data_IF_615959837890
#
_entry.id   IF_615959837890
#
_cell.length_a   1.000
_cell.length_b   1.000
_cell.length_c   1.000
_cell.angle_alpha   90.00
_cell.angle_beta   90.00
_cell.angle_gamma   90.00
#
_symmetry.space_group_name_H-M   'P 1'
#
loop_
_entity.id
_entity.type
_entity.pdbx_description
1 polymer ?
#
# COMPACT_ATOMS: atom_id res chain seq x y z
N UNK A 1 9.12 -4.03 -25.95
CA UNK A 1 9.08 -4.43 -24.61
C UNK A 1 9.22 -5.58 -24.35
N UNK A 2 10.54 -5.90 -23.75
CA UNK A 2 11.20 -6.93 -23.15
C UNK A 2 10.70 -7.53 -21.71
N UNK A 3 10.62 -8.81 -21.59
CA UNK A 3 10.15 -9.54 -20.57
C UNK A 3 10.52 -9.09 -18.99
N UNK A 4 10.02 -8.37 -18.30
CA UNK A 4 9.70 -7.86 -16.92
C UNK A 4 10.89 -9.23 -16.37
N UNK A 5 11.80 -8.93 -14.93
CA UNK A 5 12.06 -10.20 -14.27
C UNK A 5 11.30 -11.06 -13.47
N UNK A 6 11.46 -11.95 -13.32
CA UNK A 6 10.47 -13.17 -12.47
C UNK A 6 10.33 -12.33 -11.32
N UNK A 7 10.60 -11.71 -10.80
CA UNK A 7 10.19 -10.93 -8.81
C UNK A 7 9.25 -9.76 -9.50
N UNK A 8 9.16 -9.50 -11.13
CA UNK A 8 8.65 -8.05 -10.99
C UNK A 8 6.62 -8.69 -11.49
N UNK A 9 6.53 -9.21 -10.30
CA UNK A 9 4.89 -9.71 -10.35
C UNK A 9 4.05 -8.62 -9.63
N UNK A 10 2.81 -8.70 -9.23
CA UNK A 10 1.70 -8.20 -8.54
C UNK A 10 2.41 -8.31 -7.20
N UNK A 11 2.33 -7.30 -6.26
CA UNK A 11 2.29 -7.18 -5.23
C UNK A 11 1.20 -8.63 -4.27
N UNK A 12 1.46 -9.33 -3.49
CA UNK A 12 0.41 -9.76 -3.00
C UNK A 12 -0.92 -9.27 -2.14
N UNK A 13 -1.92 -9.69 -2.27
CA UNK A 13 -3.29 -9.29 -1.92
C UNK A 13 -2.82 -9.52 -0.06
N UNK A 14 -3.16 -7.93 0.42
CA UNK A 14 -2.87 -7.43 1.59
C UNK A 14 -4.14 -7.59 2.63
N UNK A 15 -4.65 -8.84 3.38
CA UNK A 15 -6.17 -9.14 3.33
C UNK A 15 -6.14 -8.04 5.08
N UNK A 16 -7.86 -8.13 4.70
CA UNK A 16 -8.31 -7.82 6.15
C UNK A 16 -8.13 -8.72 7.36
N UNK A 17 -7.91 -7.94 8.56
CA UNK A 17 -7.20 -8.97 9.64
C UNK A 17 -8.94 -9.38 10.11
N UNK A 18 -9.93 -9.02 9.28
CA UNK A 18 -11.80 -9.40 10.05
C UNK A 18 -11.88 -11.10 9.02
N UNK A 19 -11.08 -11.01 8.08
CA UNK A 19 -10.75 -12.29 7.10
C UNK A 19 -10.27 -13.56 7.08
N UNK A 20 -11.35 -14.17 7.35
CA UNK A 20 -10.97 -15.79 7.95
C UNK A 20 -9.78 -16.68 7.66
N UNK A 21 -9.15 -16.24 6.53
CA UNK A 21 -7.91 -16.62 5.81
C UNK A 21 -6.27 -15.85 6.25
N UNK A 22 -6.80 -14.76 7.34
CA UNK A 22 -5.93 -13.50 8.19
C UNK A 22 -5.67 -14.63 9.28
N UNK A 23 -7.01 -15.23 9.83
CA UNK A 23 -6.38 -15.78 11.74
C UNK A 23 -4.97 -16.67 11.67
N UNK A 24 -4.57 -16.99 10.77
CA UNK A 24 -3.20 -17.70 10.53
C UNK A 24 -2.15 -16.84 11.03
N UNK A 25 -2.38 -15.67 10.51
CA UNK A 25 -1.59 -14.23 10.98
C UNK A 25 -1.42 -14.40 12.65
N UNK A 26 -2.11 -14.36 13.39
CA UNK A 26 -2.13 -14.49 14.75
C UNK A 26 -1.38 -15.97 15.16
N UNK A 27 -0.92 -16.76 14.91
CA UNK A 27 0.08 -17.77 15.44
C UNK A 27 1.17 -17.78 15.29
N UNK A 28 2.11 -16.73 14.90
CA UNK A 28 3.11 -16.04 14.46
C UNK A 28 3.60 -14.52 15.15
N UNK A 29 4.51 -14.59 15.11
CA UNK A 29 5.15 -13.23 15.44
C UNK A 29 4.93 -12.12 14.36
N UNK A 30 4.56 -11.24 14.46
CA UNK A 30 4.41 -10.31 13.56
C UNK A 30 4.90 -9.03 13.71
N UNK A 31 5.69 -8.41 12.28
CA UNK A 31 6.21 -6.99 12.44
C UNK A 31 4.37 -6.07 12.32
N UNK A 32 4.70 -5.34 12.67
CA UNK A 32 3.66 -3.92 12.37
C UNK A 32 4.06 -2.93 11.87
N UNK A 33 3.86 -2.23 10.52
CA UNK A 33 4.04 -1.23 9.58
C UNK A 33 2.94 -0.14 9.39
N UNK A 34 3.13 1.13 9.54
CA UNK A 34 2.52 1.70 9.40
C UNK A 34 1.96 1.91 7.48
N UNK A 35 0.56 2.21 7.77
CA UNK A 35 -0.22 1.76 6.02
C UNK A 35 -0.30 3.19 5.72
N UNK A 36 0.58 3.89 4.77
CA UNK A 36 0.58 5.00 3.88
C UNK A 36 -0.51 4.85 2.98
N UNK A 37 -1.23 6.23 2.88
CA UNK A 37 -1.97 6.63 1.89
C UNK A 37 -2.04 7.54 0.75
N UNK A 38 -1.33 6.24 0.12
CA UNK A 38 -0.35 6.36 -0.87
C UNK A 38 -1.27 5.51 -2.52
N UNK A 39 -0.24 5.73 -3.65
CA UNK A 39 -0.38 4.96 -4.67
C UNK A 39 0.50 3.69 -4.70
N UNK A 40 0.17 2.67 -4.85
CA UNK A 40 1.65 1.71 -4.94
C UNK A 40 2.36 1.63 -6.26
N UNK A 41 3.53 1.54 -6.04
CA UNK A 41 4.59 1.68 -6.78
C UNK A 41 5.73 0.74 -6.92
N UNK A 42 5.76 0.02 -7.66
CA UNK A 42 6.73 -0.93 -7.71
C UNK A 42 7.76 -1.12 -8.78
N UNK A 43 9.26 -0.88 -8.88
CA UNK A 43 9.99 -0.67 -9.54
C UNK A 43 11.49 -1.74 -9.71
N UNK A 44 11.93 -2.09 -10.90
CA UNK A 44 13.06 -3.02 -11.07
C UNK A 44 13.84 -2.66 -12.30
N UNK A 45 15.14 -3.34 -12.07
CA UNK A 45 16.13 -3.06 -13.54
C UNK A 45 16.39 -4.18 -13.75
N UNK A 46 15.92 -5.03 -14.95
CA UNK A 46 16.54 -5.96 -15.59
C UNK A 46 17.62 -6.11 -15.37
N UNK A 47 18.31 -7.35 -16.03
CA UNK A 47 19.48 -7.93 -17.01
C UNK A 47 20.13 -7.05 -18.02
N UNK A 48 19.20 -6.35 -18.64
CA UNK A 48 19.91 -5.44 -20.00
C UNK A 48 19.66 -3.98 -19.16
N UNK A 49 19.62 -3.65 -17.99
CA UNK A 49 19.72 -2.24 -17.64
C UNK A 49 17.72 -1.33 -17.85
N UNK A 50 17.22 -2.38 -18.44
CA UNK A 50 16.22 -1.51 -18.93
C UNK A 50 14.99 -1.28 -17.30
N UNK A 51 14.45 -0.39 -17.28
CA UNK A 51 13.62 0.23 -16.07
C UNK A 51 12.39 -0.19 -15.79
N UNK A 52 11.76 -1.14 -15.09
CA UNK A 52 10.18 -1.54 -15.41
C UNK A 52 9.69 -0.77 -14.03
N UNK A 53 8.41 -0.09 -14.53
CA UNK A 53 7.55 0.15 -13.77
C UNK A 53 6.04 -0.22 -13.61
N UNK A 54 5.55 -0.18 -12.33
CA UNK A 54 3.88 -0.33 -11.88
C UNK A 54 3.45 0.32 -11.17
N UNK A 55 2.33 0.40 -11.21
CA UNK A 55 1.41 0.57 -10.37
C UNK A 55 0.68 -0.52 -10.13
N UNK A 56 -0.61 -0.54 -8.73
CA UNK A 56 -1.18 -1.60 -8.66
C UNK A 56 -1.76 -2.85 -9.92
N UNK A 57 -2.28 -2.21 -10.54
CA UNK A 57 -2.93 -2.90 -11.57
C UNK A 57 -2.29 -2.39 -13.32
N UNK A 58 -1.41 -1.52 -13.39
CA UNK A 58 -0.91 -0.81 -14.60
C UNK A 58 0.39 -0.83 -14.92
N UNK A 59 1.18 -1.41 -15.95
CA UNK A 59 2.64 -1.03 -16.20
C UNK A 59 2.34 0.44 -16.56
N UNK A 60 3.87 1.01 -15.69
CA UNK A 60 3.76 2.70 -16.32
C UNK A 60 5.14 2.76 -17.12
N UNK A 61 4.96 3.70 -18.45
CA UNK A 61 5.72 4.01 -19.46
C UNK A 61 6.93 5.05 -18.62
N UNK A 62 8.00 4.51 -18.32
CA UNK A 62 8.77 5.47 -17.63
C UNK A 62 9.07 6.63 -18.10
N UNK A 63 8.48 6.89 -19.43
CA UNK A 63 9.11 7.72 -20.15
C UNK A 63 8.21 8.62 -20.61
N UNK A 64 7.07 7.80 -20.24
CA UNK A 64 5.15 8.84 -20.34
C UNK A 64 4.81 8.68 -19.17
N UNK A 65 5.06 8.91 -17.83
CA UNK A 65 4.70 8.15 -16.68
C UNK A 65 3.10 9.00 -16.50
N UNK A 66 2.36 8.85 -15.91
CA UNK A 66 1.06 9.43 -15.45
C UNK A 66 1.41 10.62 -14.55
N UNK A 67 0.79 12.17 -14.30
CA UNK A 67 0.99 12.72 -13.61
C UNK A 67 1.48 12.64 -11.95
N UNK A 68 0.51 11.99 -11.38
CA UNK A 68 0.90 11.37 -10.27
C UNK A 68 2.15 10.80 -9.71
N UNK A 69 2.86 9.86 -11.02
CA UNK A 69 3.96 8.65 -10.98
C UNK A 69 4.86 9.68 -11.14
N UNK A 70 4.97 11.06 -12.00
CA UNK A 70 6.27 11.54 -12.91
C UNK A 70 7.53 11.62 -11.74
N UNK A 71 7.19 12.50 -10.43
CA UNK A 71 8.13 13.18 -9.64
C UNK A 71 8.75 11.28 -8.51
N UNK A 72 8.08 10.63 -9.04
CA UNK A 72 8.57 9.58 -8.43
C UNK A 72 9.61 8.13 -9.70
N UNK A 73 8.45 8.90 -10.59
CA UNK A 73 9.81 7.77 -11.48
C UNK A 73 10.90 8.57 -12.00
N UNK A 74 11.01 10.15 -12.24
CA UNK A 74 12.42 10.20 -12.20
C UNK A 74 13.28 10.43 -10.55
N UNK A 75 12.62 9.80 -9.78
CA UNK A 75 13.38 9.40 -8.30
C UNK A 75 14.50 8.47 -8.99
N UNK A 76 13.47 7.59 -9.69
CA UNK A 76 14.11 5.96 -9.64
C UNK A 76 14.94 5.76 -10.89
N UNK A 77 14.45 6.71 -11.93
CA UNK A 77 15.65 7.18 -12.87
C UNK A 77 17.07 7.52 -12.60
N UNK A 78 17.14 7.93 -11.73
CA UNK A 78 18.28 8.58 -11.17
C UNK A 78 19.06 8.08 -10.47
N UNK A 79 18.51 6.49 -9.85
CA UNK A 79 19.02 5.44 -8.75
C UNK A 79 19.05 4.55 -9.63
N UNK A 80 19.00 4.51 -11.05
CA UNK A 80 19.06 3.37 -11.93
C UNK A 80 20.58 2.65 -11.81
N UNK A 81 21.41 3.12 -11.64
CA UNK A 81 22.85 2.79 -11.46
C UNK A 81 23.38 2.11 -10.17
N UNK A 82 22.22 2.47 -9.19
CA UNK A 82 22.46 2.00 -7.65
C UNK A 82 21.33 0.98 -7.59
N UNK A 83 20.35 0.15 -8.24
CA UNK A 83 19.51 -0.69 -7.78
C UNK A 83 20.16 -1.90 -8.16
N UNK A 84 19.71 -3.06 -7.38
CA UNK A 84 20.23 -4.36 -7.51
C UNK A 84 19.30 -4.84 -8.88
N UNK A 85 20.04 -5.17 -9.71
CA UNK A 85 19.27 -6.24 -11.13
C UNK A 85 18.50 -7.18 -10.57
N UNK A 86 17.38 -7.66 -10.83
CA UNK A 86 16.30 -8.39 -10.96
C UNK A 86 16.10 -8.30 -9.23
N UNK A 87 15.84 -7.48 -8.57
CA UNK A 87 15.11 -7.12 -7.54
C UNK A 87 14.26 -6.30 -7.69
N UNK A 88 12.84 -6.14 -6.91
CA UNK A 88 12.21 -5.68 -7.06
C UNK A 88 11.49 -4.71 -5.79
N UNK A 89 11.34 -3.45 -5.80
CA UNK A 89 11.53 -2.51 -4.97
C UNK A 89 9.92 -2.12 -5.21
N UNK A 90 8.98 -2.05 -3.90
CA UNK A 90 8.16 -1.86 -3.24
C UNK A 90 7.09 -0.74 -2.64
N UNK A 91 6.74 0.18 -2.84
CA UNK A 91 6.40 1.53 -2.23
C UNK A 91 5.51 2.11 -2.56
N UNK A 92 4.71 3.02 -1.73
CA UNK A 92 3.68 4.03 -2.15
C UNK A 92 4.22 5.33 -2.34
N UNK A 93 3.77 5.87 -3.41
CA UNK A 93 3.86 7.60 -4.06
C UNK A 93 2.93 8.30 -3.56
N UNK A 94 3.69 9.33 -3.30
CA UNK A 94 2.64 10.87 -3.18
C UNK A 94 3.09 11.56 -3.70
N UNK A 95 2.25 11.96 -5.00
CA UNK A 95 2.73 13.38 -5.16
C UNK A 95 2.45 14.79 -4.43
N UNK A 96 1.89 14.60 -3.92
CA UNK A 96 0.96 15.72 -3.00
C UNK A 96 1.00 15.21 -1.64
N UNK A 97 1.09 16.20 -0.29
CA UNK A 97 0.45 15.82 0.82
C UNK A 97 -0.67 15.20 1.15
N UNK A 98 -1.72 15.67 0.19
CA UNK A 98 -3.38 15.79 0.47
C UNK A 98 -3.34 14.46 -0.98
N UNK A 99 -2.94 13.54 -0.76
CA UNK A 99 -2.72 12.44 -2.56
C UNK A 99 -4.13 11.63 -2.53
N UNK A 100 -4.57 11.11 -1.57
CA UNK A 100 -5.40 10.57 -1.70
C UNK A 100 -6.66 11.17 -0.90
N UNK A 101 -6.95 10.27 0.22
CA UNK A 101 -7.78 10.63 1.51
C UNK A 101 -7.39 11.38 2.92
N UNK A 102 -6.00 11.45 3.35
CA UNK A 102 -5.48 11.72 4.67
C UNK A 102 -4.42 12.74 3.82
N UNK A 103 -4.41 14.12 4.45
CA UNK A 103 -3.58 15.35 4.31
C UNK A 103 -2.50 14.90 5.13
N UNK A 104 -1.41 14.64 4.87
CA UNK A 104 0.02 14.29 5.35
C UNK A 104 0.41 16.25 5.37
N UNK A 105 1.83 16.60 6.34
CA UNK A 105 2.21 17.56 6.21
C UNK A 105 3.19 17.77 5.28
N UNK A 106 3.43 16.83 4.70
CA UNK A 106 4.89 16.94 3.75
C UNK A 106 4.52 15.41 2.71
N UNK A 107 5.18 15.58 1.87
CA UNK A 107 5.08 14.10 0.88
C UNK A 107 6.53 13.08 1.27
N UNK A 108 7.26 12.38 0.86
CA UNK A 108 8.70 11.16 1.34
C UNK A 108 9.32 11.92 0.54
N UNK A 109 11.04 11.94 0.93
CA UNK A 109 11.50 12.39 -0.46
C UNK A 109 11.61 11.63 -1.85
N UNK A 110 11.89 12.03 -2.38
CA UNK A 110 11.92 11.51 -4.11
C UNK A 110 10.42 11.11 -4.17
N UNK A 111 9.19 11.65 -3.42
CA UNK A 111 7.93 10.94 -4.12
C UNK A 111 7.27 9.87 -3.63
N UNK A 112 8.47 8.75 -3.33
CA UNK A 112 8.30 7.25 -3.20
C UNK A 112 8.76 7.23 -1.54
N UNK A 113 7.90 6.09 -0.70
CA UNK A 113 8.56 5.77 0.66
C UNK A 113 8.61 4.35 0.16
N UNK A 114 9.41 3.37 0.93
CA UNK A 114 9.63 1.58 0.39
C UNK A 114 9.02 1.16 1.34
N UNK A 115 8.13 0.05 1.02
CA UNK A 115 7.77 -1.15 2.51
C UNK A 115 7.99 -2.18 2.00
N UNK A 116 8.49 -2.71 0.90
CA UNK A 116 8.91 -4.02 0.76
C UNK A 116 10.09 -4.08 -0.39
N UNK A 117 10.74 -4.81 -0.17
CA UNK A 117 12.06 -5.31 -1.01
C UNK A 117 11.83 -6.79 -1.45
N UNK A 118 11.53 -7.49 -2.88
CA UNK A 118 11.77 -8.85 -3.17
C UNK A 118 12.84 -8.69 -4.06
N UNK A 119 13.69 -9.86 -3.61
CA UNK A 119 14.81 -9.94 -4.27
C UNK A 119 14.86 -11.73 -5.21
N UNK A 120 13.86 -12.08 -4.94
CA UNK A 120 13.61 -13.53 -5.75
C UNK A 120 11.74 -13.47 -5.81
N UNK A 121 10.83 -14.20 -6.72
CA UNK A 121 9.68 -14.49 -6.75
C UNK A 121 9.05 -14.91 -5.28
N UNK A 122 8.43 -14.18 -4.59
CA UNK A 122 7.70 -14.05 -3.35
C UNK A 122 9.15 -14.29 -2.05
N UNK A 123 9.78 -13.88 -2.23
CA UNK A 123 10.92 -13.59 -1.35
C UNK A 123 11.56 -12.48 -1.34
N UNK A 124 11.22 -12.08 0.21
CA UNK A 124 11.42 -10.50 -0.04
C UNK A 124 12.28 -10.41 1.57
N UNK A 125 13.51 -9.26 1.68
CA UNK A 125 14.21 -8.99 2.22
C UNK A 125 13.85 -8.87 3.87
N UNK A 126 13.86 -9.23 4.83
CA UNK A 126 13.74 -8.93 6.38
C UNK A 126 13.74 -7.35 6.98
N UNK A 127 12.87 -6.67 7.32
CA UNK A 127 12.60 -5.87 7.41
C UNK A 127 13.91 -4.97 8.01
N UNK A 128 15.18 -5.13 8.72
CA UNK A 128 16.00 -4.73 8.60
C UNK A 128 17.21 -4.42 7.61
N UNK A 129 17.20 -5.28 6.58
CA UNK A 129 18.02 -5.69 5.25
C UNK A 129 17.03 -4.56 4.88
N UNK A 130 15.95 -4.72 4.63
CA UNK A 130 15.10 -3.46 3.60
C UNK A 130 15.66 -1.75 4.39
N UNK A 131 15.67 -2.13 5.63
CA UNK A 131 15.89 -0.78 5.68
C UNK A 131 17.61 -0.04 5.48
N UNK A 132 18.54 -1.02 5.61
CA UNK A 132 19.44 -0.66 5.09
C UNK A 132 19.82 -0.31 3.83
N UNK A 133 18.96 -1.25 2.54
CA UNK A 133 18.59 -0.81 1.46
C UNK A 133 17.86 0.64 0.59
N UNK A 134 17.07 0.81 2.02
CA UNK A 134 16.37 2.43 1.98
C UNK A 134 17.39 3.08 1.78
N UNK A 135 18.13 2.79 3.09
CA UNK A 135 19.23 4.39 3.39
C UNK A 135 20.19 4.28 2.32
N UNK A 136 20.73 3.00 2.06
CA UNK A 136 21.61 3.05 0.71
C UNK A 136 21.27 3.97 -0.55
N UNK A 137 20.10 3.31 -0.60
CA UNK A 137 19.49 4.60 -1.88
C UNK A 137 19.02 6.03 -1.73
N UNK A 138 19.45 6.41 -0.44
CA UNK A 138 18.72 7.50 0.00
C UNK A 138 16.93 7.58 -0.44
N UNK A 139 16.44 6.43 0.09
CA UNK A 139 14.55 6.94 0.24
C UNK A 139 13.89 6.24 1.65
N UNK A 140 13.04 6.65 2.09
CA UNK A 140 12.41 6.62 3.35
C UNK A 140 11.53 5.14 2.62
N UNK A 141 11.30 4.81 4.01
CA UNK A 141 10.94 3.28 4.40
C UNK A 141 9.92 3.79 5.34
N UNK A 142 8.45 3.29 5.11
CA UNK A 142 7.19 3.01 6.34
C UNK A 142 8.22 2.29 7.40
N UNK A 143 7.43 3.43 8.37
CA UNK A 143 8.31 3.07 9.93
C UNK A 143 7.36 1.58 10.27
N UNK A 144 8.51 0.39 11.18
CA UNK A 144 7.91 -0.21 11.94
C UNK A 144 7.16 0.82 13.04
N UNK A 145 6.40 0.30 13.61
CA UNK A 145 5.63 1.08 14.89
C UNK A 145 6.12 0.05 15.80
N UNK A 146 6.20 -1.38 15.33
CA UNK A 146 6.45 -2.09 16.72
C UNK A 146 6.23 -3.88 16.45
N UNK A 147 6.62 -5.00 17.47
CA UNK A 147 6.06 -6.44 16.94
C UNK A 147 5.12 -6.38 17.64
N UNK A 148 3.95 -7.77 17.04
CA UNK A 148 3.36 -8.10 18.27
C UNK A 148 3.35 -9.46 17.86
N UNK A 149 3.22 -10.29 19.31
CA UNK A 149 3.56 -11.78 19.61
C UNK A 149 2.17 -12.07 19.75
N UNK A 150 1.77 -12.92 19.38
CA UNK A 150 0.49 -14.24 19.32
C UNK A 150 0.39 -14.20 20.66
N UNK A 151 -1.46 -13.99 20.93
CA UNK A 151 -1.79 -14.12 22.06
C UNK A 151 -2.94 -15.25 22.19
N UNK A 152 -3.58 -15.62 23.01
CA UNK A 152 -4.66 -16.61 23.04
C UNK A 152 -5.90 -16.30 22.34
N UNK A 153 -5.82 -14.35 22.13
CA UNK A 153 -7.04 -14.49 21.38
C UNK A 153 -6.73 -13.48 20.10
N UNK A 154 -7.44 -13.77 18.88
CA UNK A 154 -7.02 -12.89 18.03
C UNK A 154 -7.82 -11.55 18.06
N UNK A 155 -8.70 -11.28 19.00
CA UNK A 155 -9.08 -9.89 19.45
C UNK A 155 -8.64 -9.14 20.34
N UNK A 156 -7.98 -9.81 21.35
CA UNK A 156 -6.67 -9.16 21.97
C UNK A 156 -5.85 -8.56 21.08
N UNK A 157 -5.06 -9.37 19.94
CA UNK A 157 -4.19 -8.86 19.29
C UNK A 157 -4.57 -7.81 18.43
N UNK A 158 -6.19 -7.97 17.82
CA UNK A 158 -6.99 -6.80 16.81
C UNK A 158 -6.84 -5.41 18.05
N UNK A 159 -7.20 -5.83 19.19
CA UNK A 159 -7.23 -4.43 20.05
C UNK A 159 -5.90 -4.00 20.26
N UNK A 160 -5.13 -4.66 20.08
CA UNK A 160 -3.63 -4.13 20.25
C UNK A 160 -2.86 -3.10 19.18
N UNK A 161 -3.59 -4.14 18.13
CA UNK A 161 -3.40 -2.82 16.86
C UNK A 161 -4.10 -1.60 16.21
N UNK A 162 -5.44 -1.85 17.00
CA UNK A 162 -6.09 -0.69 16.89
C UNK A 162 -5.71 0.50 18.00
N UNK A 163 -5.12 -0.10 19.39
CA UNK A 163 -4.26 1.04 20.52
C UNK A 163 -2.99 1.70 19.46
N UNK A 164 -2.42 0.80 18.79
CA UNK A 164 -1.22 1.41 17.67
C UNK A 164 -1.63 2.34 16.79
N UNK A 165 -2.97 2.18 16.18
CA UNK A 165 -3.21 3.31 15.14
C UNK A 165 -3.73 4.29 15.71
N UNK A 166 -4.55 4.41 17.24
CA UNK A 166 -5.31 4.79 17.66
C UNK A 166 -4.44 6.31 18.13
N UNK A 167 -2.99 5.86 18.56
CA UNK A 167 -2.23 6.58 19.19
C UNK A 167 -1.06 7.19 18.15
N UNK A 168 -0.92 6.44 16.92
CA UNK A 168 0.38 6.55 16.57
C UNK A 168 0.17 7.87 15.52
N UNK A 169 1.04 9.18 15.47
CA UNK A 169 1.06 9.70 14.29
C UNK A 169 2.12 9.09 13.09
N UNK A 170 1.34 9.63 12.36
CA UNK A 170 2.20 9.15 10.91
C UNK A 170 3.58 9.80 10.79
N UNK A 171 4.66 8.78 10.13
CA UNK A 171 5.86 9.56 9.94
C UNK A 171 5.75 10.91 8.81
N UNK A 172 4.80 11.25 8.00
CA UNK A 172 4.66 12.40 7.24
C UNK A 172 4.30 13.01 8.39
N UNK A 173 3.59 13.41 9.33
CA UNK A 173 2.84 14.42 9.80
C UNK A 173 1.64 14.65 9.29
N UNK A 174 0.82 15.73 10.09
CA UNK A 174 -0.41 16.12 9.62
C UNK A 174 -1.61 15.49 10.93
N UNK A 175 -1.00 13.82 11.06
CA UNK A 175 -2.50 13.25 11.58
C UNK A 175 -1.87 11.58 12.02
N UNK A 176 -3.28 11.21 12.62
CA UNK A 176 -2.28 9.68 12.77
C UNK A 176 -2.43 8.67 11.59
N UNK A 177 -1.95 7.67 11.46
CA UNK A 177 -1.77 6.71 10.72
C UNK A 177 -3.12 6.53 10.21
N UNK A 178 -3.11 6.06 8.84
CA UNK A 178 -4.44 5.60 8.02
C UNK A 178 -4.90 4.41 8.87
N UNK A 179 -3.59 3.37 9.35
CA UNK A 179 -3.69 1.92 9.98
C UNK A 179 -2.24 1.39 9.87
N UNK A 180 -2.69 0.11 10.01
CA UNK A 180 -1.08 -0.24 10.20
C UNK A 180 -1.22 -2.09 8.90
N UNK A 181 -0.32 -1.97 8.27
CA UNK A 181 0.68 -3.45 7.86
C UNK A 181 0.57 -4.36 8.94
N UNK A 182 0.70 -5.95 8.73
CA UNK A 182 1.29 -6.78 9.26
C UNK A 182 1.61 -7.99 8.76
N UNK A 183 2.64 -8.19 9.31
CA UNK A 183 3.59 -9.38 8.43
C UNK A 183 4.42 -10.52 9.55
N UNK A 184 4.43 -11.54 8.87
CA UNK A 184 5.12 -12.52 9.59
C UNK A 184 6.70 -11.64 9.36
N UNK A 185 7.31 -12.41 11.00
CA UNK A 185 8.59 -12.22 11.15
C UNK A 185 9.51 -12.91 10.13
N UNK A 186 8.81 -13.90 10.41
CA UNK A 186 9.53 -15.26 10.03
C UNK A 186 9.47 -15.34 8.12
N UNK A 187 10.08 -15.89 7.32
CA UNK A 187 9.78 -15.98 6.02
C UNK A 187 8.85 -17.68 6.05
N UNK A 188 8.31 -17.78 4.56
CA UNK A 188 7.09 -18.57 4.66
C UNK A 188 6.08 -18.45 5.32
N UNK A 189 5.57 -17.85 5.74
CA UNK A 189 3.85 -17.97 6.37
C UNK A 189 2.88 -17.68 4.95
N UNK A 190 2.78 -18.54 4.24
CA UNK A 190 1.55 -18.74 3.06
C UNK A 190 0.13 -18.87 4.03
N UNK A 191 -0.73 -18.21 2.73
CA UNK A 191 -1.99 -18.45 2.87
C UNK A 191 -2.54 -19.74 1.99
N UNK A 192 -3.73 -20.71 2.56
CA UNK A 192 -4.07 -21.84 1.67
C UNK A 192 -3.72 -21.85 0.48
N UNK A 193 -3.36 -21.16 -0.39
CA UNK A 193 -3.29 -20.65 -2.07
C UNK A 193 -1.67 -21.10 -2.57
N UNK A 194 -0.63 -20.64 -1.15
CA UNK A 194 0.86 -20.45 -1.12
C UNK A 194 1.22 -19.09 -1.48
N UNK A 195 0.32 -17.87 -1.38
CA UNK A 195 0.55 -16.70 -1.07
C UNK A 195 1.11 -16.30 -0.11
N UNK A 196 1.79 -15.67 0.12
CA UNK A 196 2.67 -14.59 1.32
C UNK A 196 1.31 -14.39 2.35
N UNK A 197 1.15 -14.15 3.28
CA UNK A 197 0.23 -14.05 4.26
C UNK A 197 0.84 -12.57 4.72
N UNK A 198 -0.32 -11.77 4.38
CA UNK A 198 -0.09 -9.72 5.23
C UNK A 198 -1.82 -9.88 5.56
N UNK A 199 -1.72 -8.96 5.92
CA UNK A 199 -2.90 -8.88 7.12
C UNK A 199 -2.50 -6.79 7.18
N UNK A 200 -3.83 -6.45 6.81
CA UNK A 200 -4.45 -4.68 7.45
C UNK A 200 -4.71 -4.71 7.92
N UNK A 201 -5.15 -3.67 9.18
CA UNK A 201 -6.20 -2.73 9.91
C UNK A 201 -6.15 -1.49 9.50
N UNK A 202 -7.24 -0.85 9.10
CA UNK A 202 -7.61 0.26 8.80
C UNK A 202 -8.16 0.81 9.68
N UNK A 203 -7.76 2.42 10.18
CA UNK A 203 -8.99 2.67 11.41
C UNK A 203 -10.25 2.87 11.16
N UNK A 204 -10.54 2.97 11.94
CA UNK A 204 -12.52 3.22 12.08
C UNK A 204 -12.72 4.69 11.49
N UNK A 205 -12.05 5.67 12.35
CA UNK A 205 -12.26 7.62 11.71
C UNK A 205 -12.22 6.88 10.13
N UNK A 206 -11.06 6.22 9.42
CA UNK A 206 -11.15 6.53 8.05
C UNK A 206 -12.01 5.47 7.28
N UNK A 207 -12.50 4.62 8.27
CA UNK A 207 -13.56 3.99 7.67
C UNK A 207 -14.98 4.59 7.63
N UNK A 208 -15.16 5.76 8.81
CA UNK A 208 -16.20 6.36 8.78
C UNK A 208 -16.56 7.72 7.82
N UNK A 209 -14.74 8.35 7.67
CA UNK A 209 -15.06 9.18 6.66
C UNK A 209 -15.48 8.60 5.26
N UNK A 210 -14.75 7.31 4.90
CA UNK A 210 -16.09 6.57 4.15
C UNK A 210 -16.87 5.70 4.06
N UNK A 211 -17.57 5.43 5.51
CA UNK A 211 -19.44 5.19 5.32
C UNK A 211 -20.07 6.39 5.73
N UNK A 212 -19.55 7.78 6.13
CA UNK A 212 -20.71 7.86 6.48
C UNK A 212 -21.24 9.29 4.99
N UNK A 213 -21.04 8.97 3.98
CA UNK A 213 -22.32 8.81 2.77
C UNK A 213 -23.19 8.01 2.53
N UNK A 214 -23.08 7.10 3.58
CA UNK A 214 -24.41 5.95 3.38
C UNK A 214 -25.19 5.85 4.76
N UNK A 215 -26.55 6.66 4.92
CA UNK A 215 -27.41 6.51 6.03
C UNK A 215 -27.40 4.85 6.11
N UNK A 216 -27.58 4.56 7.41
CA UNK A 216 -27.65 3.17 7.78
C UNK A 216 -29.37 2.51 7.49
N UNK A 217 -29.26 1.43 6.49
CA UNK A 217 -30.18 1.33 6.24
C UNK A 217 -31.31 0.68 6.92
N UNK A 218 -32.52 1.37 6.78
CA UNK A 218 -33.47 0.98 7.88
C UNK A 218 -33.84 -0.33 7.83
N UNK A 219 -34.09 -1.39 8.34
CA UNK A 219 -34.94 -2.80 8.60
C UNK A 219 -36.01 -2.67 7.50
N UNK A 220 -35.87 -3.09 6.20
CA UNK A 220 -37.18 -2.58 5.11
C UNK A 220 -36.68 -2.67 3.79
N UNK A 221 -35.52 -1.54 3.62
CA UNK A 221 -35.39 -1.63 2.43
C UNK A 221 -34.54 -2.31 1.30
N UNK A 222 -34.83 -2.75 0.10
CA UNK A 222 -34.75 -3.60 -0.81
C UNK A 222 -33.01 -4.02 -0.83
N UNK A 223 -32.94 -5.25 -0.64
CA UNK A 223 -31.77 -5.74 -1.38
C UNK A 223 -31.06 -4.58 -2.39
N UNK A 224 -31.56 -4.12 -3.20
CA UNK A 224 -30.71 -3.72 -4.44
C UNK A 224 -30.15 -2.18 -3.80
N UNK A 225 -31.34 -1.69 -2.80
CA UNK A 225 -30.50 -0.66 -1.63
C UNK A 225 -29.25 -0.90 -1.17
N UNK A 226 -29.29 -1.75 -0.26
CA UNK A 226 -28.14 -2.31 0.77
C UNK A 226 -27.48 -2.98 -0.39
N UNK A 227 -27.39 -3.69 -1.32
CA UNK A 227 -26.00 -3.67 -2.42
C UNK A 227 -25.68 -2.67 -2.85
N UNK A 228 -26.41 -1.84 -3.50
CA UNK A 228 -26.15 -0.42 -3.76
C UNK A 228 -25.40 0.71 -2.44
N UNK A 229 -25.73 0.79 -1.09
CA UNK A 229 -25.10 1.51 -0.03
C UNK A 229 -23.78 0.81 -0.04
N UNK A 230 -24.07 -0.22 0.06
CA UNK A 230 -22.24 -0.60 -0.18
C UNK A 230 -21.25 -0.53 -0.65
N UNK A 231 -21.75 -0.49 -1.76
CA UNK A 231 -21.03 -0.23 -3.36
C UNK A 231 -20.70 1.22 -3.35
N UNK A 232 -21.50 2.08 -3.27
CA UNK A 232 -21.55 3.81 -3.42
C UNK A 232 -20.93 4.11 -1.70
N UNK A 233 -19.90 3.76 -1.28
CA UNK A 233 -18.84 4.52 -0.31
C UNK A 233 -18.05 5.48 -0.97
N UNK A 234 -17.92 6.94 -0.47
CA UNK A 234 -16.95 7.63 -1.00
C UNK A 234 -15.10 7.05 -1.05
N UNK A 235 -15.39 6.41 -0.22
CA UNK A 235 -13.61 5.34 -0.29
C UNK A 235 -13.71 4.63 -2.16
N UNK A 236 -14.96 3.76 -2.35
CA UNK A 236 -14.68 3.48 -3.48
C UNK A 236 -14.58 4.60 -4.61
N UNK A 237 -15.09 5.21 -4.64
CA UNK A 237 -15.59 7.07 -5.58
C UNK A 237 -13.77 7.60 -5.50
N UNK A 238 -13.50 7.54 -4.25
CA UNK A 238 -11.74 7.97 -4.21
C UNK A 238 -10.94 6.67 -4.73
N UNK A 239 -11.01 5.95 -4.83
CA UNK A 239 -10.16 4.34 -5.17
C UNK A 239 -10.32 4.45 -6.60
N UNK A 240 -11.55 4.83 -7.15
CA UNK A 240 -11.86 4.51 -8.38
C UNK A 240 -11.63 5.60 -8.91
N UNK A 241 -11.19 7.12 -9.12
CA UNK A 241 -10.77 8.23 -9.01
C UNK A 241 -9.16 8.24 -9.13
N UNK A 242 -8.83 7.10 -7.89
CA UNK A 242 -7.31 7.17 -8.19
C UNK A 242 -6.95 6.32 -9.65
N UNK A 243 -7.66 5.12 -9.59
CA UNK A 243 -7.34 4.38 -10.25
C UNK A 243 -7.34 5.31 -11.69
N UNK A 244 -8.42 5.95 -12.13
CA UNK A 244 -8.61 6.88 -13.39
C UNK A 244 -7.60 7.65 -13.71
N UNK A 245 -7.11 8.38 -12.51
CA UNK A 245 -5.78 9.15 -12.13
C UNK A 245 -4.22 8.18 -12.76
N UNK A 246 -3.99 6.93 -12.17
CA UNK A 246 -2.98 6.46 -12.99
C UNK A 246 -3.12 5.81 -14.05
N UNK A 247 -4.42 5.33 -14.70
CA UNK A 247 -4.31 5.43 -15.81
C UNK A 247 -4.15 6.67 -17.18
N UNK A 248 -3.83 7.89 -15.78
CA UNK A 248 -3.93 9.07 -16.90
C UNK A 248 -5.37 9.68 -17.74
N UNK A 249 -6.17 8.98 -17.14
CA UNK A 249 -7.58 8.90 -18.17
C UNK A 249 -8.54 10.64 -17.22
N UNK A 250 -7.85 10.91 -16.03
CA UNK A 250 -8.65 11.97 -15.73
C UNK A 250 -7.15 12.90 -14.97
N UNK A 251 -7.14 14.36 -14.94
CA UNK A 251 -5.91 15.11 -14.39
C UNK A 251 -6.82 15.97 -13.46
N UNK A 252 -7.51 15.87 -12.48
CA UNK A 252 -8.50 16.67 -11.09
C UNK A 252 -8.79 18.10 -12.04
N UNK A 253 -8.53 18.40 -13.16
CA UNK A 253 -9.11 20.15 -13.91
C UNK A 253 -10.45 19.92 -13.54
N UNK A 254 -11.29 20.85 -14.20
CA UNK A 254 -12.20 21.16 -14.36
C UNK A 254 -13.19 20.65 -15.70
N UNK A 255 -12.12 19.88 -16.79
CA UNK A 255 -12.62 19.58 -18.17
C UNK A 255 -12.63 18.03 -17.51
N UNK A 256 -12.30 17.19 -16.60
CA UNK A 256 -13.02 16.06 -16.09
C UNK A 256 -13.88 16.08 -16.06
N UNK A 257 -15.11 16.92 -15.50
CA UNK A 257 -16.56 16.91 -15.27
C UNK A 257 -17.34 17.02 -16.22
N UNK A 258 -17.81 15.68 -16.60
CA UNK A 258 -18.74 15.41 -17.74
C UNK A 258 -17.94 14.14 -18.87
N UNK A 259 -17.07 13.50 -18.10
CA UNK A 259 -16.33 12.24 -18.51
C UNK A 259 -17.00 11.01 -17.98
#
# INVERSE_FOLDING_TARGET
>A
MKAAPPSFTSYPSVLNLGHKDAAALFTVPLIVQEKIDGSQFSFCVDEDGDLHIRSHHNSINPDQPPGGFAAAVGTVKRLLGQLHVGWTYRGEVLAKPHHNVLAYDRVPAGNVILFDVAYDPDLYLRHVDMATEAERLGLERVPLLGLLYPTESAATNVARLQEIIDTTLSKLGGQKVEGVVVKPVAEGVVDPYGNLLMGKLVSEKFREVHAASGRPARVGDDIIQQIGGQYHTTARWMKARQHLREQGEITDTPKDIGA
#
